data_IF_290789534700
#
_entry.id   IF_290789534700
#
_cell.length_a   1.000
_cell.length_b   1.000
_cell.length_c   1.000
_cell.angle_alpha   90.00
_cell.angle_beta   90.00
_cell.angle_gamma   90.00
#
_symmetry.space_group_name_H-M   'P 1'
#
loop_
_entity.id
_entity.type
_entity.pdbx_description
1 polymer ?
#
# COMPACT_ATOMS: atom_id res chain seq x y z
N UNK A 1 57.88 5.82 -33.04
CA UNK A 1 57.02 5.84 -31.84
C UNK A 1 55.42 5.99 -32.50
N UNK A 2 55.36 7.12 -32.99
CA UNK A 2 53.46 6.93 -33.28
C UNK A 2 53.14 6.63 -35.08
N UNK A 3 54.66 6.90 -35.96
CA UNK A 3 54.50 6.88 -37.25
C UNK A 3 55.03 5.22 -37.56
N UNK A 4 55.49 4.71 -35.96
CA UNK A 4 56.16 2.69 -36.26
C UNK A 4 54.98 2.04 -36.13
N UNK A 5 54.01 3.27 -35.45
CA UNK A 5 52.65 2.09 -34.91
C UNK A 5 51.74 1.82 -35.76
N UNK A 6 51.63 3.33 -36.98
CA UNK A 6 51.09 3.18 -37.77
C UNK A 6 50.82 1.89 -38.93
N UNK A 7 52.12 1.48 -39.16
CA UNK A 7 52.35 0.77 -39.72
C UNK A 7 52.71 -0.72 -39.53
N UNK A 8 51.76 -1.27 -37.59
CA UNK A 8 52.08 -2.91 -37.12
C UNK A 8 51.00 -3.07 -38.23
N UNK A 9 51.74 -4.28 -38.23
CA UNK A 9 50.24 -5.46 -39.00
C UNK A 9 49.49 -5.58 -37.90
N UNK A 10 48.20 -6.59 -38.09
CA UNK A 10 47.53 -6.83 -36.48
C UNK A 10 48.45 -8.29 -35.80
N UNK A 11 49.08 -8.51 -36.08
CA UNK A 11 49.71 -9.78 -35.53
C UNK A 11 51.19 -9.15 -34.62
N UNK A 12 51.34 -7.85 -34.93
CA UNK A 12 52.91 -7.40 -34.70
C UNK A 12 51.99 -6.50 -33.49
N UNK A 13 51.04 -5.82 -33.67
CA UNK A 13 50.32 -5.10 -32.98
C UNK A 13 49.58 -6.02 -31.27
N UNK A 14 49.42 -7.37 -32.00
CA UNK A 14 49.02 -8.22 -30.67
C UNK A 14 50.08 -8.58 -30.23
N UNK A 15 51.00 -8.79 -30.41
CA UNK A 15 52.63 -9.61 -30.08
C UNK A 15 52.75 -8.39 -29.08
N UNK A 16 52.91 -7.05 -29.50
CA UNK A 16 53.23 -6.17 -28.61
C UNK A 16 52.23 -5.83 -27.26
N UNK A 17 50.90 -5.73 -27.34
CA UNK A 17 49.87 -5.53 -26.56
C UNK A 17 50.07 -6.89 -25.53
N UNK A 18 50.63 -8.19 -26.19
CA UNK A 18 50.65 -9.13 -25.31
C UNK A 18 52.16 -8.72 -23.99
N UNK A 19 53.44 -8.17 -24.88
CA UNK A 19 54.28 -7.98 -24.35
C UNK A 19 54.34 -7.14 -23.04
N UNK A 20 53.09 -5.41 -23.41
CA UNK A 20 52.86 -4.92 -22.46
C UNK A 20 51.85 -5.76 -21.36
N UNK A 21 51.00 -6.10 -21.60
CA UNK A 21 50.23 -7.47 -20.90
C UNK A 21 51.35 -7.80 -19.70
N UNK A 22 51.37 -8.10 -19.98
CA UNK A 22 53.22 -9.20 -18.87
C UNK A 22 53.79 -8.65 -18.56
N UNK A 23 54.54 -7.57 -19.02
CA UNK A 23 55.14 -6.60 -17.88
C UNK A 23 54.35 -6.34 -17.43
N UNK A 24 53.34 -5.64 -17.29
CA UNK A 24 52.27 -4.86 -16.67
C UNK A 24 51.85 -5.79 -15.41
N UNK A 25 51.43 -7.00 -15.61
CA UNK A 25 51.33 -8.25 -14.71
C UNK A 25 52.47 -8.16 -13.90
N UNK A 26 53.81 -8.63 -14.51
CA UNK A 26 54.63 -8.70 -13.61
C UNK A 26 55.33 -7.49 -12.22
N UNK A 27 55.09 -6.29 -13.27
CA UNK A 27 55.01 -5.13 -11.94
C UNK A 27 54.32 -4.74 -10.96
N UNK A 28 52.79 -5.43 -11.30
CA UNK A 28 51.56 -5.54 -10.15
C UNK A 28 52.22 -7.12 -9.21
N UNK A 29 52.55 -7.85 -9.79
CA UNK A 29 52.71 -8.69 -8.93
C UNK A 29 53.96 -8.78 -7.69
N UNK A 30 55.11 -7.79 -8.37
CA UNK A 30 55.82 -7.57 -7.16
C UNK A 30 55.59 -6.50 -6.51
N UNK A 31 54.42 -5.34 -6.57
CA UNK A 31 54.21 -4.49 -6.12
C UNK A 31 53.42 -4.69 -4.35
N UNK A 32 54.19 -3.28 -3.58
CA UNK A 32 54.17 -3.42 -1.96
C UNK A 32 52.81 -3.21 -1.92
N UNK A 33 52.29 -3.59 -0.73
CA UNK A 33 51.22 -3.35 -0.53
C UNK A 33 50.54 -1.93 -0.25
N UNK A 34 51.40 -1.38 -0.26
CA UNK A 34 51.32 0.91 0.28
C UNK A 34 51.04 1.41 -1.13
N UNK A 35 52.15 0.85 -2.14
CA UNK A 35 52.04 1.83 -3.32
C UNK A 35 50.89 0.89 -4.15
N UNK A 36 49.96 -0.19 -4.21
CA UNK A 36 48.66 -0.51 -4.36
C UNK A 36 48.10 0.08 -3.93
N UNK A 37 47.96 0.30 -2.70
CA UNK A 37 46.73 0.98 -2.40
C UNK A 37 46.57 2.48 -3.13
N UNK A 38 47.68 2.80 -3.03
CA UNK A 38 48.17 4.25 -3.55
C UNK A 38 47.53 4.36 -5.11
N UNK A 39 48.03 3.07 -5.88
CA UNK A 39 47.17 3.14 -7.59
C UNK A 39 45.68 2.98 -7.15
N UNK A 40 45.11 1.89 -6.32
CA UNK A 40 44.11 2.00 -6.08
C UNK A 40 42.80 3.33 -5.99
N UNK A 41 44.03 4.26 -5.17
CA UNK A 41 43.36 5.39 -4.86
C UNK A 41 43.29 6.22 -5.67
N UNK A 42 43.94 6.68 -6.74
CA UNK A 42 44.45 7.08 -7.53
C UNK A 42 43.52 6.68 -8.73
N UNK A 43 43.56 5.63 -8.94
CA UNK A 43 42.27 5.28 -10.11
C UNK A 43 40.68 5.34 -9.51
N UNK A 44 40.79 5.25 -8.61
CA UNK A 44 39.33 5.43 -7.42
C UNK A 44 38.98 7.21 -8.46
N UNK A 45 40.32 8.36 -7.49
CA UNK A 45 40.09 9.23 -7.79
C UNK A 45 39.67 9.56 -9.89
N UNK A 46 40.68 9.37 -10.48
CA UNK A 46 40.16 9.21 -11.92
C UNK A 46 38.84 8.74 -12.31
N UNK A 47 38.55 7.41 -11.87
CA UNK A 47 37.17 7.29 -11.66
C UNK A 47 36.03 8.42 -11.24
N UNK A 48 36.25 8.60 -10.07
CA UNK A 48 35.51 10.01 -9.96
C UNK A 48 34.98 10.57 -10.89
N UNK A 49 36.40 11.88 -10.95
CA UNK A 49 36.52 12.88 -12.03
C UNK A 49 35.88 12.17 -14.09
N UNK A 50 36.17 11.36 -13.98
CA UNK A 50 35.47 10.92 -15.28
C UNK A 50 34.08 11.24 -15.14
N UNK A 51 33.41 9.50 -14.06
CA UNK A 51 31.96 10.29 -13.95
C UNK A 51 31.52 11.51 -13.70
N UNK A 52 31.95 12.51 -12.69
CA UNK A 52 31.90 13.86 -12.10
C UNK A 52 31.54 14.63 -14.23
N UNK A 53 32.57 14.40 -14.72
CA UNK A 53 32.55 15.07 -16.33
C UNK A 53 31.60 14.53 -17.03
N UNK A 54 30.65 13.14 -16.90
CA UNK A 54 29.80 12.66 -17.70
C UNK A 54 28.87 13.17 -18.00
N UNK A 55 28.31 13.78 -19.57
CA UNK A 55 27.32 14.10 -20.15
C UNK A 55 25.72 13.27 -19.46
N UNK A 56 24.53 13.48 -19.36
CA UNK A 56 23.39 12.99 -19.42
C UNK A 56 23.22 12.01 -20.10
N UNK A 57 24.04 11.61 -21.41
CA UNK A 57 23.70 10.55 -22.62
C UNK A 57 24.91 9.86 -22.38
N UNK A 58 25.87 9.91 -21.92
CA UNK A 58 27.05 9.08 -21.58
C UNK A 58 26.79 8.53 -20.42
N UNK A 59 25.46 9.10 -19.24
CA UNK A 59 25.23 8.75 -18.45
C UNK A 59 24.32 7.45 -18.59
N UNK A 60 23.72 7.63 -19.10
CA UNK A 60 22.24 7.11 -19.18
C UNK A 60 22.55 5.92 -20.27
N UNK A 61 24.09 6.20 -21.09
CA UNK A 61 24.60 4.76 -21.94
C UNK A 61 25.51 3.80 -20.73
N UNK A 62 26.18 4.30 -20.13
CA UNK A 62 26.51 3.62 -18.88
C UNK A 62 25.93 2.78 -18.20
N UNK A 63 24.63 3.36 -17.55
CA UNK A 63 23.65 2.91 -16.71
C UNK A 63 23.07 2.01 -17.19
N UNK A 64 22.56 1.87 -18.57
CA UNK A 64 22.05 0.48 -19.46
C UNK A 64 23.06 -0.23 -19.66
N UNK A 65 24.21 0.16 -19.98
CA UNK A 65 25.18 -1.18 -20.06
C UNK A 65 25.25 -1.71 -18.63
N UNK A 66 25.33 -1.00 -17.84
CA UNK A 66 25.43 -1.85 -16.10
C UNK A 66 24.19 -2.59 -15.85
N UNK A 67 22.78 -2.34 -16.37
CA UNK A 67 22.03 -2.92 -16.09
C UNK A 67 22.30 -4.28 -17.31
N UNK A 68 22.68 -3.76 -18.20
CA UNK A 68 22.91 -5.30 -19.12
C UNK A 68 23.47 -6.31 -18.97
N UNK A 69 24.97 -5.86 -18.12
CA UNK A 69 26.31 -6.63 -17.54
C UNK A 69 25.30 -7.78 -16.36
N UNK A 70 24.67 -6.96 -15.82
CA UNK A 70 24.26 -7.40 -14.49
C UNK A 70 23.24 -8.37 -14.39
N UNK A 71 22.17 -8.16 -15.50
CA UNK A 71 21.25 -8.93 -16.09
C UNK A 71 21.90 -10.30 -16.65
N UNK A 72 22.56 -9.80 -17.08
CA UNK A 72 23.53 -11.10 -18.01
C UNK A 72 24.44 -11.89 -16.74
N UNK A 73 24.97 -11.37 -16.06
CA UNK A 73 25.44 -12.02 -14.79
C UNK A 73 24.57 -13.24 -13.85
N UNK A 74 23.28 -11.68 -13.51
CA UNK A 74 22.46 -12.89 -12.76
C UNK A 74 21.50 -13.99 -13.87
N UNK A 75 21.35 -13.68 -15.15
CA UNK A 75 21.43 -15.43 -16.05
C UNK A 75 22.15 -16.49 -15.93
N UNK A 76 23.20 -15.91 -15.50
CA UNK A 76 24.07 -17.20 -15.58
C UNK A 76 24.85 -17.52 -14.18
N UNK A 77 23.96 -17.09 -13.10
CA UNK A 77 24.39 -17.46 -11.86
C UNK A 77 23.77 -19.00 -11.39
N UNK A 78 24.03 -20.04 -10.39
CA UNK A 78 23.80 -21.31 -10.16
C UNK A 78 23.18 -20.96 -9.41
N UNK A 79 22.31 -21.58 -8.81
CA UNK A 79 20.81 -21.80 -8.32
C UNK A 79 21.34 -21.53 -6.67
N UNK A 80 22.45 -22.29 -5.91
CA UNK A 80 23.07 -21.95 -5.01
C UNK A 80 23.42 -19.88 -4.29
N UNK A 81 24.07 -19.73 -5.78
CA UNK A 81 24.80 -18.12 -5.35
C UNK A 81 23.38 -17.33 -5.62
N UNK A 82 22.19 -17.41 -6.44
CA UNK A 82 20.84 -16.91 -6.53
C UNK A 82 20.42 -17.10 -5.08
N UNK A 83 20.52 -18.29 -4.72
CA UNK A 83 20.07 -18.16 -3.04
C UNK A 83 20.62 -17.33 -1.90
N UNK A 84 21.97 -17.48 -2.14
CA UNK A 84 23.44 -16.73 -1.17
C UNK A 84 23.05 -15.17 -1.06
N UNK A 85 22.71 -14.69 -2.34
CA UNK A 85 22.40 -12.82 -3.57
C UNK A 85 21.38 -12.80 -2.10
N UNK A 86 19.69 -13.52 -2.49
CA UNK A 86 18.47 -13.24 -1.69
C UNK A 86 18.90 -12.84 -0.49
N UNK A 87 19.56 -14.07 0.40
CA UNK A 87 19.76 -14.23 1.55
C UNK A 87 20.16 -12.86 1.71
N UNK A 88 21.81 -12.87 1.61
CA UNK A 88 22.20 -11.41 1.89
C UNK A 88 21.42 -9.98 1.32
N UNK A 89 20.84 -10.19 0.81
CA UNK A 89 19.48 -8.87 0.53
C UNK A 89 18.74 -8.93 0.97
N UNK A 90 18.28 -9.74 2.03
CA UNK A 90 17.30 -9.89 3.04
C UNK A 90 17.90 -9.31 4.26
N UNK A 91 19.02 -10.00 4.37
CA UNK A 91 19.67 -9.67 5.56
C UNK A 91 20.00 -7.77 5.35
N UNK A 92 20.75 -7.60 4.59
CA UNK A 92 20.96 -5.72 4.12
C UNK A 92 19.54 -4.92 4.22
N UNK A 93 18.31 -5.43 3.69
CA UNK A 93 17.30 -4.66 3.84
C UNK A 93 16.78 -4.81 5.62
N UNK A 94 16.83 -5.99 6.35
CA UNK A 94 16.15 -5.95 7.39
C UNK A 94 17.36 -5.10 8.14
N UNK A 95 18.44 -4.59 8.34
CA UNK A 95 19.73 -4.08 8.75
C UNK A 95 18.92 -2.87 8.74
N UNK A 96 19.02 -2.47 7.32
CA UNK A 96 18.41 -1.16 7.11
C UNK A 96 17.20 -0.57 7.50
N UNK A 97 16.34 -1.72 7.83
CA UNK A 97 14.81 -1.21 8.67
C UNK A 97 15.02 -0.96 9.72
N UNK A 98 16.21 -1.96 10.34
CA UNK A 98 16.80 -1.85 11.82
C UNK A 98 17.08 -0.18 12.13
N UNK A 99 17.71 0.09 11.47
CA UNK A 99 18.64 1.48 11.60
C UNK A 99 17.32 2.51 11.10
N UNK A 100 16.29 2.64 10.50
CA UNK A 100 15.84 3.55 9.61
C UNK A 100 15.03 4.23 11.16
N UNK A 101 15.23 5.80 11.06
CA UNK A 101 14.57 6.66 11.55
C UNK A 101 13.07 6.76 11.89
N UNK A 102 12.71 7.27 12.70
CA UNK A 102 11.27 7.42 13.01
C UNK A 102 10.10 8.30 12.07
N UNK A 103 11.30 8.90 11.09
CA UNK A 103 10.60 9.87 10.17
C UNK A 103 10.80 9.10 8.88
N UNK A 104 11.93 8.42 8.76
CA UNK A 104 12.30 7.56 7.68
C UNK A 104 10.80 6.46 7.34
N UNK A 105 10.49 5.34 8.61
CA UNK A 105 9.67 4.52 8.91
C UNK A 105 8.48 5.37 8.30
N UNK A 106 8.14 6.81 8.85
CA UNK A 106 6.63 6.95 7.91
C UNK A 106 6.75 7.06 6.81
N UNK A 107 7.65 7.85 6.23
CA UNK A 107 7.61 8.28 4.46
C UNK A 107 7.41 6.70 4.02
N UNK A 108 8.24 6.01 4.38
CA UNK A 108 8.37 4.16 3.78
C UNK A 108 6.80 4.28 3.94
N UNK A 109 5.66 4.22 5.09
CA UNK A 109 5.10 3.27 5.41
C UNK A 109 3.87 4.47 4.64
N UNK A 110 3.76 5.78 4.82
CA UNK A 110 2.93 6.61 3.53
C UNK A 110 3.18 5.83 2.02
N UNK A 111 4.67 5.71 1.70
CA UNK A 111 4.73 5.16 0.02
C UNK A 111 4.10 3.87 -0.05
N UNK A 112 4.07 3.06 0.94
CA UNK A 112 3.68 1.81 0.78
C UNK A 112 2.25 1.73 0.80
N UNK A 113 1.26 3.08 1.58
CA UNK A 113 0.37 3.13 1.39
C UNK A 113 -0.33 3.52 0.26
N UNK A 114 0.72 4.53 -0.93
CA UNK A 114 0.43 5.22 -2.08
C UNK A 114 0.53 3.99 -2.71
N UNK A 115 1.71 2.85 -3.23
CA UNK A 115 1.68 2.36 -3.49
C UNK A 115 0.72 1.03 -3.81
N UNK A 116 0.00 0.79 -2.67
CA UNK A 116 -1.07 -0.43 -2.57
C UNK A 116 -2.53 0.42 -3.25
N UNK A 117 -2.98 1.87 -2.63
CA UNK A 117 -3.92 2.22 -2.97
C UNK A 117 -4.05 2.39 -4.56
N UNK A 118 -3.14 2.72 -5.16
CA UNK A 118 -2.47 2.83 -6.77
C UNK A 118 -2.94 1.56 -7.44
N UNK A 119 -2.01 0.88 -7.20
CA UNK A 119 -2.44 -0.89 -7.64
C UNK A 119 -4.33 -1.14 -6.97
N UNK A 120 -4.61 -1.14 -6.55
CA UNK A 120 -6.42 -1.04 -5.97
C UNK A 120 -6.56 -0.33 -6.96
N UNK A 121 -6.62 0.72 -7.25
CA UNK A 121 -7.20 1.89 -8.37
C UNK A 121 -6.79 1.45 -9.95
N UNK A 122 -5.72 0.86 -10.38
CA UNK A 122 -5.30 0.60 -11.41
C UNK A 122 -6.47 -1.07 -11.85
N UNK A 123 -6.21 -1.28 -10.41
CA UNK A 123 -7.52 -3.08 -10.94
C UNK A 123 -8.93 -2.55 -11.33
N UNK A 124 -9.50 -0.91 -10.90
CA UNK A 124 -10.76 -0.51 -11.24
C UNK A 124 -10.92 0.54 -12.83
N UNK A 125 -9.33 0.68 -12.54
CA UNK A 125 -9.83 1.82 -14.31
C UNK A 125 -10.49 2.11 -15.38
N UNK A 126 -10.93 0.70 -15.19
CA UNK A 126 -11.75 0.31 -16.62
C UNK A 126 -12.81 0.54 -16.32
N UNK A 127 -13.26 0.95 -14.96
CA UNK A 127 -14.96 1.09 -14.68
C UNK A 127 -15.00 2.56 -13.89
N UNK A 128 -13.87 3.30 -14.88
CA UNK A 128 -13.98 5.03 -14.06
C UNK A 128 -14.74 5.17 -14.38
N UNK A 129 -15.99 5.81 -13.31
CA UNK A 129 -17.29 6.59 -13.88
C UNK A 129 -18.05 5.90 -14.35
N UNK A 130 -18.05 4.46 -14.71
CA UNK A 130 -19.30 3.41 -15.48
C UNK A 130 -20.80 3.26 -14.41
N UNK A 131 -20.32 3.23 -12.99
CA UNK A 131 -21.75 3.45 -12.08
C UNK A 131 -22.42 4.35 -12.24
N UNK A 132 -22.12 5.29 -12.68
CA UNK A 132 -22.77 6.93 -12.93
C UNK A 132 -23.28 7.18 -15.10
N UNK A 133 -22.82 5.90 -15.71
CA UNK A 133 -23.66 6.15 -17.23
C UNK A 133 -23.20 4.66 -17.66
N UNK A 134 -24.77 4.04 -17.38
CA UNK A 134 -25.20 2.60 -17.61
C UNK A 134 -25.26 2.66 -19.59
N UNK A 135 -24.52 1.28 -19.54
CA UNK A 135 -23.90 1.20 -21.12
C UNK A 135 -25.23 -0.25 -21.29
N UNK A 136 -26.41 -0.54 -21.64
CA UNK A 136 -27.28 -1.29 -21.85
C UNK A 136 -26.27 -2.23 -22.73
N UNK A 137 -25.46 -1.78 -23.51
CA UNK A 137 -24.58 -3.11 -24.22
C UNK A 137 -23.41 -3.99 -23.57
N UNK A 138 -23.27 -3.42 -22.25
CA UNK A 138 -21.72 -3.84 -21.49
C UNK A 138 -22.88 -5.27 -21.08
N UNK A 139 -22.41 -6.05 -20.95
CA UNK A 139 -22.95 -7.23 -19.79
C UNK A 139 -22.08 -7.40 -18.57
N UNK A 140 -22.27 -6.29 -17.58
CA UNK A 140 -22.21 -6.34 -16.18
C UNK A 140 -22.20 -7.53 -15.29
N UNK A 141 -22.94 -8.38 -15.75
CA UNK A 141 -23.75 -9.63 -15.12
C UNK A 141 -21.84 -10.57 -15.12
N UNK A 142 -21.30 -11.05 -16.27
CA UNK A 142 -20.76 -12.30 -16.50
C UNK A 142 -19.18 -11.38 -16.24
N UNK A 143 -18.51 -10.26 -16.04
CA UNK A 143 -17.65 -9.60 -15.94
C UNK A 143 -16.67 -9.81 -14.20
N UNK A 144 -15.84 -10.96 -14.18
CA UNK A 144 -15.30 -11.09 -13.14
C UNK A 144 -15.54 -10.07 -12.00
N UNK A 145 -14.69 -8.85 -12.15
CA UNK A 145 -14.80 -7.98 -11.03
C UNK A 145 -16.16 -7.33 -10.05
N UNK A 146 -17.46 -8.06 -10.90
CA UNK A 146 -18.55 -7.87 -10.82
C UNK A 146 -19.53 -8.77 -10.25
N UNK A 147 -19.12 -9.56 -10.66
CA UNK A 147 -19.87 -10.80 -10.44
C UNK A 147 -20.01 -11.32 -8.99
N UNK A 148 -20.54 -10.28 -8.28
CA UNK A 148 -21.22 -11.12 -6.89
C UNK A 148 -21.57 -12.38 -6.47
N UNK A 149 -22.47 -13.14 -7.56
CA UNK A 149 -22.73 -14.23 -7.47
C UNK A 149 -24.24 -13.95 -6.41
N UNK A 150 -25.00 -15.49 -6.81
CA UNK A 150 -25.85 -15.62 -5.88
C UNK A 150 -25.74 -15.70 -4.63
N UNK A 151 -26.69 -15.11 -3.78
CA UNK A 151 -26.68 -15.75 -2.35
C UNK A 151 -27.16 -16.29 -1.89
N UNK A 152 -25.90 -17.54 -1.70
CA UNK A 152 -25.60 -19.14 -1.26
C UNK A 152 -25.47 -19.36 -0.27
N UNK A 153 -24.12 -18.52 0.29
CA UNK A 153 -23.97 -18.35 1.33
C UNK A 153 -24.37 -18.67 2.79
N UNK A 154 -24.79 -19.11 3.74
CA UNK A 154 -25.13 -18.61 5.27
C UNK A 154 -24.40 -17.92 6.31
N UNK A 155 -24.76 -16.78 6.49
CA UNK A 155 -24.17 -16.55 7.41
C UNK A 155 -24.06 -16.66 8.60
N UNK A 156 -22.90 -17.43 9.25
CA UNK A 156 -22.77 -18.26 10.64
C UNK A 156 -23.66 -17.78 11.89
N UNK A 157 -23.77 -16.33 11.80
CA UNK A 157 -24.17 -15.79 12.87
C UNK A 157 -25.46 -15.02 12.93
N UNK A 158 -26.46 -14.66 11.81
CA UNK A 158 -27.75 -14.05 11.83
C UNK A 158 -28.15 -15.51 11.17
N UNK A 159 -27.63 -16.75 10.39
CA UNK A 159 -28.08 -17.16 9.59
C UNK A 159 -28.91 -16.77 8.06
N UNK A 160 -28.73 -15.11 8.22
CA UNK A 160 -28.91 -15.05 6.67
C UNK A 160 -28.36 -15.45 5.22
N UNK A 161 -28.84 -15.50 4.16
CA UNK A 161 -27.99 -15.54 3.29
C UNK A 161 -27.07 -14.27 2.62
N UNK A 162 -26.00 -14.87 2.53
CA UNK A 162 -24.88 -13.83 1.91
C UNK A 162 -24.10 -14.06 0.79
N UNK A 163 -23.98 -13.59 0.07
CA UNK A 163 -23.29 -13.26 -1.01
C UNK A 163 -21.58 -14.22 -0.79
N UNK A 164 -20.70 -14.57 -1.99
CA UNK A 164 -19.77 -15.00 -1.83
C UNK A 164 -18.83 -13.87 -1.79
N UNK A 165 -17.78 -14.10 -0.91
CA UNK A 165 -16.50 -12.57 -0.88
C UNK A 165 -17.23 -11.50 0.15
N UNK A 166 -18.59 -12.11 0.56
CA UNK A 166 -18.90 -10.48 1.55
C UNK A 166 -18.09 -10.49 2.79
N UNK A 167 -18.01 -9.37 3.08
CA UNK A 167 -17.08 -9.20 4.14
C UNK A 167 -17.27 -9.54 5.64
N UNK A 168 -16.96 -10.00 6.24
CA UNK A 168 -17.20 -10.54 7.62
C UNK A 168 -18.09 -9.19 8.47
N UNK A 169 -19.50 -9.83 8.65
CA UNK A 169 -19.82 -8.31 9.65
C UNK A 169 -20.89 -7.19 8.93
N UNK A 170 -20.96 -7.34 7.33
CA UNK A 170 -22.09 -7.25 6.70
C UNK A 170 -23.44 -7.10 6.77
N UNK A 171 -23.75 -8.83 6.75
CA UNK A 171 -24.89 -8.89 7.71
C UNK A 171 -25.03 -8.86 9.07
N UNK A 172 -23.81 -8.42 9.92
CA UNK A 172 -24.10 -8.60 11.20
C UNK A 172 -23.02 -7.89 12.11
N UNK A 173 -22.14 -7.44 11.63
CA UNK A 173 -21.36 -6.43 12.65
C UNK A 173 -20.41 -7.64 13.24
N UNK A 174 -20.69 -8.65 12.56
CA UNK A 174 -19.58 -10.04 13.31
C UNK A 174 -20.38 -10.07 14.56
N UNK A 175 -21.64 -10.07 14.51
CA UNK A 175 -22.06 -10.72 16.45
C UNK A 175 -21.86 -9.14 17.51
N UNK A 176 -20.82 -8.50 16.89
CA UNK A 176 -20.83 -7.53 18.08
C UNK A 176 -21.28 -6.99 18.75
N UNK A 177 -23.03 -6.48 18.04
CA UNK A 177 -24.05 -6.35 18.99
C UNK A 177 -24.58 -7.33 19.82
N UNK A 178 -24.14 -8.09 21.00
CA UNK A 178 -24.54 -8.54 22.19
C UNK A 178 -25.82 -7.65 22.68
N UNK A 179 -27.13 -7.90 22.39
CA UNK A 179 -28.32 -7.56 22.88
C UNK A 179 -28.18 -7.22 24.63
N UNK A 180 -27.53 -8.33 25.01
CA UNK A 180 -27.94 -8.63 26.25
C UNK A 180 -26.50 -7.29 26.80
N UNK A 181 -25.12 -7.51 26.25
CA UNK A 181 -24.03 -6.44 26.98
C UNK A 181 -24.38 -5.16 26.78
N UNK A 182 -25.81 -4.94 25.67
CA UNK A 182 -26.26 -3.32 25.57
C UNK A 182 -27.27 -3.28 26.81
N UNK A 183 -28.35 -3.87 26.55
CA UNK A 183 -29.24 -4.21 27.59
C UNK A 183 -28.55 -3.68 28.96
N UNK A 184 -27.38 -4.20 29.73
CA UNK A 184 -26.30 -4.58 30.65
C UNK A 184 -26.30 -2.89 31.22
N UNK A 185 -25.72 -2.60 29.96
CA UNK A 185 -24.65 -1.18 29.92
C UNK A 185 -25.99 -0.22 30.04
N UNK A 186 -27.44 -0.20 29.49
CA UNK A 186 -28.22 0.66 29.71
C UNK A 186 -28.87 0.60 31.36
N UNK A 187 -29.32 -0.86 32.09
CA UNK A 187 -29.42 -1.02 33.25
C UNK A 187 -28.50 -0.69 34.19
N UNK A 188 -26.94 -0.27 33.53
CA UNK A 188 -26.11 0.36 34.50
C UNK A 188 -26.11 1.45 34.74
N UNK A 189 -26.49 2.36 33.33
CA UNK A 189 -27.02 3.55 33.62
C UNK A 189 -28.03 4.19 34.40
N UNK A 190 -29.00 3.35 34.17
CA UNK A 190 -30.69 3.74 34.82
C UNK A 190 -30.52 2.61 35.87
N UNK A 191 -30.40 2.76 36.94
CA UNK A 191 -30.41 2.04 38.18
C UNK A 191 -32.08 1.65 38.50
N UNK A 192 -32.69 0.48 38.07
CA UNK A 192 -34.11 0.40 38.53
C UNK A 192 -34.89 -0.40 37.06
N UNK A 193 -34.72 -0.15 36.12
CA UNK A 193 -34.17 -0.68 34.89
C UNK A 193 -34.63 -2.17 34.87
N UNK A 194 -35.44 -3.00 34.59
CA UNK A 194 -35.29 -4.83 34.56
C UNK A 194 -34.79 -4.63 33.49
N UNK A 195 -33.88 -5.37 33.61
CA UNK A 195 -32.86 -6.07 32.16
C UNK A 195 -33.71 -6.87 31.16
N UNK A 196 -34.67 -7.38 31.67
CA UNK A 196 -35.45 -8.31 30.52
C UNK A 196 -36.51 -7.54 29.30
N UNK A 197 -36.96 -6.54 30.46
CA UNK A 197 -38.06 -5.65 29.84
C UNK A 197 -37.36 -4.95 28.69
N UNK A 198 -36.04 -4.27 28.78
CA UNK A 198 -35.03 -3.37 28.03
C UNK A 198 -34.86 -4.61 26.74
N UNK A 199 -34.58 -5.52 27.09
CA UNK A 199 -33.86 -6.52 26.14
C UNK A 199 -35.65 -6.78 25.03
N UNK A 200 -36.25 -7.04 26.06
CA UNK A 200 -38.03 -7.50 25.08
C UNK A 200 -38.39 -5.83 24.09
N UNK A 201 -37.58 -4.57 24.85
CA UNK A 201 -38.09 -3.39 23.84
C UNK A 201 -37.34 -3.21 23.08
N UNK A 202 -35.59 -3.70 23.33
CA UNK A 202 -34.67 -3.65 22.24
C UNK A 202 -34.94 -4.63 20.72
N UNK A 203 -35.69 -5.67 21.34
CA UNK A 203 -35.98 -6.70 19.74
C UNK A 203 -37.27 -6.19 19.25
N UNK A 204 -37.68 -5.23 20.42
CA UNK A 204 -39.36 -4.61 19.40
C UNK A 204 -39.18 -3.74 18.23
N UNK A 205 -37.95 -2.20 19.05
CA UNK A 205 -37.55 -1.42 18.40
C UNK A 205 -36.60 -1.50 16.99
N UNK A 206 -35.60 -2.33 17.19
CA UNK A 206 -34.37 -2.20 16.65
C UNK A 206 -35.62 -2.43 15.47
N UNK A 207 -36.26 -3.69 14.95
CA UNK A 207 -36.50 -3.52 13.61
C UNK A 207 -37.40 -2.69 13.28
N UNK A 208 -38.03 -1.76 14.05
CA UNK A 208 -39.15 -1.03 13.44
C UNK A 208 -39.18 0.52 14.19
N UNK A 209 -37.99 0.84 14.68
CA UNK A 209 -37.75 2.10 14.48
C UNK A 209 -37.25 2.73 13.82
N UNK A 210 -37.26 3.31 12.15
CA UNK A 210 -36.86 4.12 11.38
C UNK A 210 -35.37 4.73 11.97
N UNK A 211 -35.67 5.72 13.20
CA UNK A 211 -34.50 6.61 13.88
C UNK A 211 -33.39 5.85 14.01
N UNK A 212 -33.93 4.68 14.87
CA UNK A 212 -32.63 3.77 15.12
C UNK A 212 -31.67 3.30 14.27
N UNK A 213 -32.45 2.94 13.12
CA UNK A 213 -31.51 2.05 11.69
C UNK A 213 -31.02 3.78 11.25
N UNK A 214 -31.53 4.97 11.33
CA UNK A 214 -30.70 6.43 10.38
C UNK A 214 -29.63 6.59 11.73
N UNK A 215 -29.68 6.49 12.69
CA UNK A 215 -28.47 7.19 13.43
C UNK A 215 -27.35 6.04 13.76
N UNK A 216 -27.75 4.73 13.28
CA UNK A 216 -26.64 3.88 13.74
C UNK A 216 -25.98 3.92 11.60
N UNK A 217 -26.53 4.62 11.09
CA UNK A 217 -25.86 4.38 9.62
C UNK A 217 -25.02 5.62 9.31
N UNK A 218 -26.12 6.70 10.35
CA UNK A 218 -25.06 8.04 10.28
C UNK A 218 -23.57 8.10 11.06
N UNK A 219 -23.51 7.18 12.49
CA UNK A 219 -22.40 7.01 13.24
C UNK A 219 -21.53 6.20 12.51
N UNK A 220 -21.58 5.62 11.19
CA UNK A 220 -20.73 4.50 10.59
C UNK A 220 -20.13 5.20 9.18
N UNK A 221 -20.99 6.35 8.89
CA UNK A 221 -20.78 7.25 7.72
C UNK A 221 -19.75 8.02 8.21
N UNK A 222 -19.27 8.14 10.08
CA UNK A 222 -18.67 9.51 10.40
C UNK A 222 -17.34 9.52 10.06
N UNK A 223 -16.34 10.07 9.23
CA UNK A 223 -14.97 9.88 9.49
C UNK A 223 -14.02 10.28 10.39
N UNK A 224 -14.30 10.70 11.27
CA UNK A 224 -13.28 10.89 12.64
C UNK A 224 -14.25 11.14 13.86
N UNK A 225 -13.28 10.77 15.05
CA UNK A 225 -13.92 10.40 16.70
C UNK A 225 -14.66 11.52 16.94
N UNK A 226 -14.16 12.86 16.44
CA UNK A 226 -14.56 14.17 16.98
C UNK A 226 -16.18 14.57 17.45
N UNK A 227 -17.10 14.28 16.60
CA UNK A 227 -18.66 14.51 16.32
C UNK A 227 -18.90 13.98 17.83
N UNK A 228 -19.57 15.49 18.38
CA UNK A 228 -20.59 15.60 19.36
C UNK A 228 -21.79 15.25 18.87
N UNK A 229 -22.85 13.95 18.50
CA UNK A 229 -24.20 14.20 18.58
C UNK A 229 -25.14 14.73 20.13
N UNK A 230 -25.48 16.06 19.55
CA UNK A 230 -26.46 16.39 20.41
C UNK A 230 -27.99 16.83 19.87
N UNK A 231 -28.95 15.64 21.02
CA UNK A 231 -29.97 15.36 20.62
C UNK A 231 -31.37 16.97 21.53
N UNK A 232 -31.41 17.68 20.75
CA UNK A 232 -32.18 18.81 21.46
C UNK A 232 -33.58 18.29 21.24
N UNK A 233 -34.40 18.45 22.64
CA UNK A 233 -36.03 17.90 22.63
C UNK A 233 -36.58 18.83 22.31
N UNK A 234 -36.14 20.32 22.44
CA UNK A 234 -36.98 21.65 22.94
C UNK A 234 -36.28 22.42 21.62
N UNK A 235 -35.71 22.28 21.14
CA UNK A 235 -34.97 23.40 19.98
C UNK A 235 -35.99 23.39 18.71
N UNK A 236 -37.07 24.39 18.76
CA UNK A 236 -37.42 24.85 17.31
C UNK A 236 -37.16 24.48 15.97
N UNK A 237 -36.98 23.96 14.77
CA UNK A 237 -36.25 24.33 13.52
C UNK A 237 -36.38 25.85 13.02
N UNK A 238 -35.09 26.13 12.81
CA UNK A 238 -35.04 27.41 12.02
C UNK A 238 -36.00 27.40 10.93
N UNK A 239 -37.02 28.58 11.29
CA UNK A 239 -38.14 28.75 9.87
C UNK A 239 -39.80 28.40 10.54
N UNK A 240 -39.86 27.23 11.60
CA UNK A 240 -41.01 27.13 11.83
C UNK A 240 -41.81 27.08 13.38
N UNK A 241 -43.34 27.24 13.37
CA UNK A 241 -43.63 27.85 14.30
C UNK A 241 -44.28 27.07 15.35
N UNK A 242 -43.65 28.10 16.55
CA UNK A 242 -43.66 28.11 17.73
C UNK A 242 -45.08 26.58 18.66
N UNK A 243 -45.58 26.12 17.91
CA UNK A 243 -46.92 24.99 19.14
C UNK A 243 -46.45 23.94 17.83
N UNK A 244 -45.89 23.49 16.81
CA UNK A 244 -45.60 22.03 16.28
C UNK A 244 -45.10 21.57 17.06
N UNK A 245 -45.42 20.62 18.49
CA UNK A 245 -44.60 19.32 18.56
C UNK A 245 -43.77 18.66 17.61
N UNK A 246 -42.81 18.22 17.86
CA UNK A 246 -41.91 17.59 16.45
C UNK A 246 -42.53 16.35 16.26
N UNK A 247 -42.81 16.12 15.05
CA UNK A 247 -43.03 15.07 14.33
C UNK A 247 -41.80 15.44 13.79
N UNK A 248 -41.00 14.39 14.10
CA UNK A 248 -39.50 14.33 13.07
C UNK A 248 -39.73 13.69 11.69
N UNK A 249 -39.88 15.06 10.77
CA UNK A 249 -39.41 14.88 9.40
C UNK A 249 -38.10 14.58 8.96
N UNK A 250 -37.47 13.23 9.09
CA UNK A 250 -36.38 12.71 8.56
C UNK A 250 -35.13 13.32 8.09
N UNK A 251 -34.91 14.82 9.16
CA UNK A 251 -33.77 15.60 8.68
C UNK A 251 -33.41 16.42 9.71
N UNK A 252 -33.71 16.05 11.03
CA UNK A 252 -33.46 16.32 12.15
C UNK A 252 -31.93 16.24 13.33
N UNK A 253 -31.28 15.48 12.53
CA UNK A 253 -29.92 14.85 12.80
C UNK A 253 -28.68 15.94 12.60
N UNK A 254 -28.69 17.29 13.12
CA UNK A 254 -27.47 18.48 12.88
C UNK A 254 -26.38 17.41 13.47
N UNK A 255 -25.31 17.48 12.81
CA UNK A 255 -23.77 16.85 12.67
C UNK A 255 -23.28 18.08 13.14
N UNK A 256 -22.55 18.81 14.48
CA UNK A 256 -22.06 19.84 14.17
C UNK A 256 -20.25 19.19 14.37
N UNK A 257 -20.11 20.19 13.64
CA UNK A 257 -18.19 20.34 13.47
C UNK A 257 -17.46 20.42 14.58
#
# INVERSE_FOLDING_TARGET
>A
MAATRAAESPEQMSSRLVGQCTRQAASRAVEAPEEARARHDDDRARHVASRAAESPKQRSSRLAGQCTRQAASRAVEAPEEAQARRDEDRVRHAVSRADESPEQRRSRSEDQRRRQAASRAAQWTFMEGEAFRYDPTKSYDSHAQLCIGRMTDVCAQCKAYKWPGEAPGMCCSNGKDDERKQADRRCKTNPGTRGDIVVKLQQMLHPHNTYAHSFKTALERIPSDEYKVIIKADKTPVGEHARRFNEPLINEVAVVI
#
